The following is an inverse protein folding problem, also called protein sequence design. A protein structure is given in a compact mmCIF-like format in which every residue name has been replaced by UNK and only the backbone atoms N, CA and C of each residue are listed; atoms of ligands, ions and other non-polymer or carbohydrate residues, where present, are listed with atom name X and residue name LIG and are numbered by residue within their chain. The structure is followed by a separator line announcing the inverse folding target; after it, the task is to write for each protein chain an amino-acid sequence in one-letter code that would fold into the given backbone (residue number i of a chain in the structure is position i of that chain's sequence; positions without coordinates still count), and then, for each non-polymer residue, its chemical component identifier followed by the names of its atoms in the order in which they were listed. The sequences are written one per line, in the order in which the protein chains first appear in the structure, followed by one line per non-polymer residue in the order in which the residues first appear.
data_IF_647013165156
#
_entry.id   IF_647013165156
#
_cell.length_a   1.000
_cell.length_b   1.000
_cell.length_c   1.000
_cell.angle_alpha   90.00
_cell.angle_beta   90.00
_cell.angle_gamma   90.00
#
_symmetry.space_group_name_H-M   'P 1'
#
loop_
_entity.id
_entity.type
_entity.pdbx_description
1 polymer ?
#
# COMPACT_ATOMS: atom_id res chain seq x y z
N UNK A 1 -5.30 10.63 -9.69
CA UNK A 1 -3.92 10.77 -8.48
C UNK A 1 -4.20 8.97 -8.56
N UNK A 2 -3.11 8.34 -7.93
CA UNK A 2 -3.35 6.89 -7.47
C UNK A 2 -2.11 6.62 -7.00
N UNK A 3 -2.80 5.92 -5.61
CA UNK A 3 -2.41 5.08 -4.51
C UNK A 3 -2.58 3.62 -4.70
N UNK A 4 -1.15 2.73 -4.30
CA UNK A 4 -1.17 1.96 -4.86
C UNK A 4 -0.28 1.05 -3.15
N UNK A 5 -0.49 -0.20 -3.13
CA UNK A 5 0.04 -0.98 -1.58
C UNK A 5 -0.25 -1.99 -1.99
N UNK A 6 0.71 -2.90 -1.86
CA UNK A 6 1.05 -4.69 -2.17
C UNK A 6 1.59 -5.17 -1.00
N UNK A 7 1.29 -5.75 -0.35
CA UNK A 7 1.98 -6.65 0.68
C UNK A 7 1.14 -8.25 0.72
N UNK A 8 2.63 -9.22 0.85
CA UNK A 8 2.36 -10.57 0.94
C UNK A 8 3.29 -11.22 1.97
N UNK A 9 3.07 -12.08 2.68
CA UNK A 9 3.81 -12.65 3.19
C UNK A 9 5.08 -13.61 2.87
N UNK A 10 5.14 -13.78 1.30
CA UNK A 10 6.07 -14.26 0.89
C UNK A 10 5.75 -16.02 0.95
N UNK A 11 7.14 -16.74 0.86
CA UNK A 11 7.01 -18.09 0.41
C UNK A 11 6.99 -18.81 1.79
N UNK A 12 5.87 -18.65 2.67
CA UNK A 12 5.63 -19.32 3.54
C UNK A 12 4.47 -20.70 3.94
N UNK A 13 4.29 -21.43 4.87
CA UNK A 13 3.46 -22.37 4.92
C UNK A 13 1.78 -21.65 4.69
N UNK A 14 0.79 -22.54 3.85
CA UNK A 14 -0.27 -22.38 3.12
C UNK A 14 -1.11 -21.20 4.20
N UNK A 15 -0.90 -21.95 5.65
CA UNK A 15 -1.39 -21.22 7.17
C UNK A 15 -1.44 -20.37 7.44
N UNK A 16 0.12 -20.11 6.90
CA UNK A 16 0.29 -18.81 7.27
C UNK A 16 0.42 -17.43 6.09
N UNK A 17 0.31 -18.47 4.91
CA UNK A 17 -0.04 -17.23 3.18
C UNK A 17 -0.75 -15.83 4.14
N UNK A 18 -0.57 -14.77 3.33
CA UNK A 18 -1.67 -13.74 3.40
C UNK A 18 -1.04 -12.76 2.20
N UNK A 19 -2.16 -11.98 1.15
CA UNK A 19 -1.82 -11.01 0.30
C UNK A 19 -2.89 -9.93 0.40
N UNK A 20 -2.09 -8.75 0.24
CA UNK A 20 -3.03 -7.12 1.18
C UNK A 20 -2.77 -6.57 -0.52
N UNK A 21 -4.21 -5.72 -1.06
CA UNK A 21 -3.91 -5.16 -1.92
C UNK A 21 -4.62 -3.97 -1.89
N UNK A 22 -3.72 -2.61 -2.10
CA UNK A 22 -5.29 -1.63 -2.04
C UNK A 22 -4.67 -0.65 -2.77
N UNK A 23 -5.79 -0.27 -3.69
CA UNK A 23 -5.40 0.89 -4.65
C UNK A 23 -6.94 2.09 -4.92
N UNK A 24 -5.99 3.26 -4.54
CA UNK A 24 -7.35 4.69 -4.37
C UNK A 24 -6.78 5.02 -5.75
N UNK A 25 -7.73 5.44 -6.72
CA UNK A 25 -7.53 6.18 -7.69
C UNK A 25 -8.89 6.85 -8.12
N UNK A 26 -8.66 7.93 -8.63
CA UNK A 26 -9.38 8.72 -9.48
C UNK A 26 -9.63 8.50 -11.04
N UNK A 27 -11.13 7.90 -11.45
CA UNK A 27 -11.18 8.11 -12.79
C UNK A 27 -12.91 8.74 -12.95
N UNK A 28 -12.83 9.59 -14.33
CA UNK A 28 -13.50 10.30 -14.74
C UNK A 28 -14.72 11.37 -13.44
N UNK A 29 -13.84 11.92 -12.78
CA UNK A 29 -14.15 12.48 -11.87
C UNK A 29 -15.28 11.91 -10.23
N UNK A 30 -15.06 10.55 -10.36
CA UNK A 30 -14.89 9.93 -8.96
C UNK A 30 -13.70 9.67 -8.49
N UNK A 31 -13.56 8.75 -7.12
CA UNK A 31 -12.41 8.08 -6.64
C UNK A 31 -12.71 7.15 -5.71
N UNK A 32 -12.31 5.71 -6.32
CA UNK A 32 -12.40 4.54 -6.17
C UNK A 32 -11.35 4.23 -5.25
N UNK A 33 -11.72 3.23 -4.25
CA UNK A 33 -10.85 2.34 -3.37
C UNK A 33 -11.11 0.92 -4.07
N UNK A 34 -10.35 0.41 -4.44
CA UNK A 34 -10.17 -1.83 -4.16
C UNK A 34 -8.67 -2.01 -3.05
N UNK A 35 -9.72 -3.00 -2.94
CA UNK A 35 -8.72 -3.99 -1.81
C UNK A 35 -9.34 -5.13 -2.02
N UNK A 36 -8.03 -5.43 -2.23
CA UNK A 36 -7.92 -7.36 -1.96
C UNK A 36 -7.27 -7.87 -1.06
N UNK A 37 -8.04 -8.78 -0.35
CA UNK A 37 -7.47 -9.21 0.69
C UNK A 37 -7.00 -11.23 0.99
N UNK A 38 -6.27 -12.09 0.78
CA UNK A 38 -5.98 -13.01 1.47
C UNK A 38 -5.65 -13.19 2.63
N UNK A 39 -6.49 -14.61 2.85
CA UNK A 39 -5.51 -14.94 4.71
C UNK A 39 -5.33 -16.58 3.92
N UNK A 40 -4.63 -17.15 4.71
CA UNK A 40 -4.76 -18.80 4.90
C UNK A 40 -4.70 -19.25 3.40
N UNK A 41 -4.23 -18.60 2.51
CA UNK A 41 -4.27 -19.26 0.54
C UNK A 41 -5.92 -18.66 0.49
N UNK A 42 -6.61 -18.17 1.40
CA UNK A 42 -8.00 -17.98 0.87
C UNK A 42 -8.62 -16.60 0.98
N UNK A 43 -9.49 -16.50 -0.17
CA UNK A 43 -9.50 -14.94 -0.38
C UNK A 43 -10.68 -14.54 0.52
N UNK A 44 -10.23 -13.55 1.58
CA UNK A 44 -11.60 -12.60 2.23
C UNK A 44 -12.34 -11.72 1.97
N UNK A 45 -11.69 -11.03 1.11
CA UNK A 45 -12.22 -9.81 0.49
C UNK A 45 -11.21 -9.88 -0.94
N UNK A 46 -12.82 -9.50 -1.43
CA UNK A 46 -12.27 -8.40 -3.33
C UNK A 46 -13.66 -7.44 -3.12
N UNK A 47 -13.53 -6.51 -3.29
CA UNK A 47 -14.17 -4.99 -3.39
C UNK A 47 -13.60 -4.09 -4.19
N UNK A 48 -14.34 -3.26 -4.82
CA UNK A 48 -14.03 -1.52 -5.59
C UNK A 48 -15.51 -0.71 -5.21
N UNK A 49 -15.18 0.07 -4.79
CA UNK A 49 -16.63 0.64 -3.96
C UNK A 49 -15.89 2.44 -4.17
N UNK A 50 -16.48 2.76 -4.78
CA UNK A 50 -16.85 4.50 -5.08
C UNK A 50 -16.52 5.78 -3.52
N UNK A 51 -15.62 6.36 -3.37
CA UNK A 51 -15.39 7.26 -2.01
C UNK A 51 -15.94 8.35 -1.89
N UNK A 52 -16.32 8.98 -1.04
CA UNK A 52 -16.49 10.53 -0.99
C UNK A 52 -15.37 11.28 -0.93
N UNK A 53 -15.89 12.59 -1.82
CA UNK A 53 -14.78 13.17 -1.38
C UNK A 53 -14.34 13.47 -0.41
N UNK A 54 -14.86 13.32 0.77
CA UNK A 54 -14.46 14.25 1.99
C UNK A 54 -13.44 13.50 2.65
N UNK A 55 -14.00 11.67 2.62
CA UNK A 55 -13.23 10.26 2.90
C UNK A 55 -11.60 10.62 2.43
N UNK A 56 -11.93 10.59 0.84
CA UNK A 56 -10.47 10.94 0.07
C UNK A 56 -9.83 11.93 0.59
N UNK A 57 -10.18 13.15 0.39
CA UNK A 57 -9.55 14.61 1.35
C UNK A 57 -8.92 14.57 2.70
N UNK A 58 -9.62 13.60 3.54
CA UNK A 58 -8.87 13.19 4.54
C UNK A 58 -7.89 11.73 4.71
N UNK A 59 -8.15 11.26 4.16
CA UNK A 59 -6.98 10.09 3.79
C UNK A 59 -5.63 10.81 2.88
N UNK A 60 -5.84 11.34 2.23
CA UNK A 60 -4.75 12.48 1.01
C UNK A 60 -3.89 13.31 2.29
N UNK A 61 -4.75 14.04 3.18
CA UNK A 61 -4.19 15.41 4.14
C UNK A 61 -3.43 13.83 5.02
N UNK A 62 -4.07 13.35 5.79
CA UNK A 62 -3.29 12.47 6.84
C UNK A 62 -1.55 11.75 5.63
N UNK A 63 -1.89 11.82 4.67
CA UNK A 63 -0.60 10.67 4.10
C UNK A 63 0.25 12.05 3.84
N UNK A 64 0.16 13.25 3.06
CA UNK A 64 0.80 14.85 3.17
C UNK A 64 1.46 14.92 4.21
N UNK A 65 0.66 14.95 5.69
CA UNK A 65 1.65 14.94 6.65
C UNK A 65 2.36 14.01 7.25
N UNK A 66 2.33 12.56 6.66
CA UNK A 66 2.66 11.72 6.93
C UNK A 66 4.34 11.87 5.81
N UNK A 67 4.59 12.69 5.13
CA UNK A 67 5.61 13.00 4.37
C UNK A 67 5.64 11.85 2.96
N UNK A 68 4.24 11.06 2.82
CA UNK A 68 4.35 10.08 1.43
C UNK A 68 5.37 10.43 0.27
N UNK A 69 4.84 11.97 0.03
CA UNK A 69 5.50 12.87 -1.07
C UNK A 69 6.54 13.07 -1.36
N UNK A 70 7.61 13.05 0.00
CA UNK A 70 8.95 13.53 0.30
C UNK A 70 9.74 12.50 -0.04
N UNK A 71 8.79 10.61 0.26
CA UNK A 71 9.87 9.58 -0.31
C UNK A 71 10.45 9.78 -1.18
N UNK A 72 11.66 9.20 -1.46
CA UNK A 72 12.16 8.87 -2.34
C UNK A 72 11.58 7.90 -3.52
N UNK A 73 11.80 8.06 -4.81
CA UNK A 73 11.57 7.05 -6.11
C UNK A 73 12.14 5.50 -5.61
N UNK A 74 12.37 4.72 -4.91
CA UNK A 74 12.79 3.69 -4.88
C UNK A 74 12.14 2.40 -5.80
N UNK A 75 13.37 2.24 -6.81
CA UNK A 75 13.12 0.54 -7.14
C UNK A 75 13.54 -0.59 -6.76
N UNK A 76 12.12 -1.37 -6.77
CA UNK A 76 12.28 -2.79 -6.64
C UNK A 76 13.71 -3.50 -7.04
N UNK A 77 15.00 -4.01 -6.81
CA UNK A 77 15.79 -4.61 -6.85
C UNK A 77 15.89 -5.42 -7.90
N UNK A 78 16.50 -5.11 -9.20
CA UNK A 78 16.35 -6.26 -10.52
C UNK A 78 16.93 -7.66 -9.75
N UNK A 79 17.90 -7.88 -8.97
CA UNK A 79 18.14 -9.57 -8.81
C UNK A 79 16.83 -9.67 -7.83
N UNK A 80 15.94 -10.08 -7.34
CA UNK A 80 14.84 -10.92 -6.34
C UNK A 80 15.67 -12.12 -5.62
N UNK A 81 15.74 -12.52 -4.53
CA UNK A 81 15.97 -13.37 -3.88
C UNK A 81 14.97 -13.94 -3.79
N UNK A 82 14.60 -15.52 -4.35
CA UNK A 82 13.71 -16.09 -4.66
C UNK A 82 13.19 -16.69 -3.04
N UNK A 83 11.84 -16.59 -2.77
CA UNK A 83 11.16 -17.07 -1.54
C UNK A 83 11.06 -15.30 -0.57
N UNK A 84 11.82 -14.56 -0.75
CA UNK A 84 11.63 -12.84 -0.16
C UNK A 84 10.46 -12.43 -0.67
N UNK A 85 9.73 -11.71 0.26
CA UNK A 85 8.42 -10.50 -0.23
C UNK A 85 8.99 -9.33 -0.43
N UNK A 86 8.96 -8.90 -1.58
CA UNK A 86 8.99 -7.10 -1.57
C UNK A 86 7.87 -6.69 -1.80
N UNK A 87 7.09 -6.12 -0.51
CA UNK A 87 6.39 -5.10 -0.69
C UNK A 87 6.17 -3.65 -1.11
N UNK A 88 5.90 -2.99 -1.44
CA UNK A 88 5.82 -1.67 -1.96
C UNK A 88 4.47 -1.02 -1.69
N UNK A 89 4.79 0.24 -1.56
CA UNK A 89 4.15 1.23 -2.12
C UNK A 89 4.62 2.41 -2.62
N UNK A 90 3.43 2.87 -3.91
CA UNK A 90 3.20 3.47 -4.90
C UNK A 90 2.36 4.66 -5.22
N UNK A 91 2.82 5.60 -4.81
CA UNK A 91 2.10 6.88 -4.74
C UNK A 91 2.33 8.06 -6.34
N UNK A 92 1.08 8.37 -6.83
CA UNK A 92 1.63 9.53 -7.08
C UNK A 92 -0.08 10.61 -7.50
N UNK A 93 0.98 12.02 -7.11
CA UNK A 93 -0.25 12.68 -7.16
C UNK A 93 0.11 13.96 -7.83
N UNK A 94 -0.76 14.59 -8.90
CA UNK A 94 -0.59 15.16 -10.48
C UNK A 94 1.42 14.89 -10.74
N UNK A 95 2.08 15.98 -10.81
CA UNK A 95 3.13 15.56 -11.12
C UNK A 95 4.23 14.66 -9.85
N UNK A 96 3.72 15.06 -8.61
CA UNK A 96 4.69 14.30 -7.58
C UNK A 96 4.55 12.50 -7.53
N UNK A 97 5.57 11.94 -7.66
CA UNK A 97 5.84 10.39 -7.43
C UNK A 97 6.90 10.14 -6.09
N UNK A 98 5.92 9.33 -5.75
CA UNK A 98 7.38 8.54 -4.91
C UNK A 98 6.83 6.87 -4.98
N UNK A 99 7.88 5.97 -3.97
CA UNK A 99 7.94 4.87 -4.38
C UNK A 99 8.64 4.20 -2.97
N UNK A 100 8.28 3.43 -2.34
CA UNK A 100 9.51 2.52 -1.32
C UNK A 100 8.84 1.01 -1.42
N UNK A 101 10.15 0.50 -1.02
CA UNK A 101 9.62 -1.07 -1.17
C UNK A 101 10.54 -1.93 0.44
N UNK A 102 9.86 -2.35 0.52
CA UNK A 102 9.76 -3.14 2.21
C UNK A 102 10.18 -4.63 2.39
N UNK A 103 10.67 -5.39 2.38
CA UNK A 103 10.76 -7.06 3.17
C UNK A 103 9.79 -6.80 4.67
N UNK A 104 8.97 -7.63 5.18
CA UNK A 104 8.01 -7.74 6.39
C UNK A 104 9.21 -7.72 7.49
N UNK A 105 10.23 -7.98 7.33
CA UNK A 105 11.14 -7.97 8.71
C UNK A 105 11.65 -6.38 8.62
N UNK A 106 11.73 -5.71 7.45
CA UNK A 106 12.07 -4.50 7.79
C UNK A 106 11.15 -3.37 8.24
N UNK A 107 9.71 -3.84 8.55
CA UNK A 107 8.96 -2.89 8.84
C UNK A 107 8.95 -3.01 10.71
N UNK A 108 9.58 -3.63 11.25
CA UNK A 108 9.93 -3.73 12.62
C UNK A 108 11.35 -2.96 13.24
N UNK A 109 11.93 -2.34 12.10
CA UNK A 109 13.12 -1.71 12.33
C UNK A 109 12.65 -0.08 12.36
N UNK A 110 13.85 0.50 13.64
CA UNK A 110 13.58 2.25 13.56
C UNK A 110 13.53 3.01 12.90
N UNK A 111 14.22 2.97 12.13
CA UNK A 111 14.59 3.82 10.94
C UNK A 111 13.28 4.56 9.85
N UNK A 112 12.41 2.54 10.47
CA UNK A 112 11.27 2.30 9.40
C UNK A 112 9.67 2.87 9.92
N UNK A 113 10.06 3.38 11.26
CA UNK A 113 8.86 4.21 11.99
C UNK A 113 7.98 5.06 10.91
N UNK A 114 8.60 6.09 9.77
CA UNK A 114 7.90 7.17 8.99
C UNK A 114 7.12 6.08 7.90
N UNK A 115 7.72 5.59 6.89
CA UNK A 115 7.18 4.47 6.34
C UNK A 115 6.17 3.46 6.77
N UNK A 116 6.26 2.99 8.03
CA UNK A 116 5.59 2.05 8.72
C UNK A 116 3.85 3.04 8.73
N UNK A 117 4.10 4.25 9.68
CA UNK A 117 2.75 4.99 9.80
C UNK A 117 2.44 5.50 8.10
N UNK A 118 3.02 5.32 7.52
CA UNK A 118 1.97 5.44 5.90
C UNK A 118 1.37 4.45 5.63
N UNK A 119 1.70 2.81 5.80
CA UNK A 119 1.08 2.00 5.39
C UNK A 119 0.03 1.25 6.43
N UNK A 120 0.20 2.01 7.79
CA UNK A 120 -0.70 1.62 8.93
C UNK A 120 -1.78 3.07 8.78
N UNK A 121 -2.01 3.92 7.91
CA UNK A 121 -2.88 4.94 7.52
C UNK A 121 -3.59 4.73 6.31
N UNK A 122 -2.87 3.56 5.35
CA UNK A 122 -3.33 2.80 3.80
C UNK A 122 -4.25 1.73 4.68
N UNK A 123 -3.75 1.09 5.50
CA UNK A 123 -4.60 -0.26 5.74
C UNK A 123 -5.67 0.22 6.35
N UNK A 124 -6.02 1.46 6.97
CA UNK A 124 -7.10 1.75 7.73
C UNK A 124 -8.16 2.20 7.00
N UNK A 125 -7.83 2.55 5.36
CA UNK A 125 -8.73 2.63 4.25
C UNK A 125 -10.18 1.51 4.03
N UNK A 126 -11.37 2.41 4.73
CA UNK A 126 -12.24 1.45 4.23
C UNK A 126 -13.21 2.45 3.54
N UNK A 127 -14.09 1.95 2.41
CA UNK A 127 -15.13 3.08 1.49
C UNK A 127 -16.34 3.19 2.79
#
# INVERSE_FOLDING_TARGET
MELTWEESSGAVAPEFRYAKKFHLFTDVKKIFLSRKIIKNGKLVLEETKEIPDKLYQKWMNDLFKKGIHQLPYEEIPKEQITGISYNFVNFRYSSTKSKFYYKLEEINQPEWVHKKAIIESIERMKP
#
